data_IF_338136625972
#
_entry.id   IF_338136625972
#
_cell.length_a   1.000
_cell.length_b   1.000
_cell.length_c   1.000
_cell.angle_alpha   90.00
_cell.angle_beta   90.00
_cell.angle_gamma   90.00
#
_symmetry.space_group_name_H-M   'P 1'
#
loop_
_entity.id
_entity.type
_entity.pdbx_description
1 polymer ?
#
# COMPACT_ATOMS: atom_id res chain seq x y z
N UNK A 1 0.80 -4.85 -22.31
CA UNK A 1 0.06 -4.61 -23.54
C UNK A 1 0.01 -5.68 -24.88
N UNK A 2 1.65 -5.51 -25.40
CA UNK A 2 2.07 -6.17 -26.34
C UNK A 2 1.10 -7.45 -26.44
N UNK A 3 1.28 -8.39 -25.30
CA UNK A 3 1.06 -9.38 -25.64
C UNK A 3 -0.64 -9.42 -26.08
N UNK A 4 -1.79 -8.94 -25.37
CA UNK A 4 -2.83 -8.32 -25.58
C UNK A 4 -3.11 -7.81 -26.54
N UNK A 5 -2.57 -6.66 -27.33
CA UNK A 5 -2.65 -6.36 -28.50
C UNK A 5 -2.23 -7.38 -30.05
N UNK A 6 -1.54 -8.13 -29.69
CA UNK A 6 -1.19 -9.29 -30.75
C UNK A 6 -2.35 -10.24 -30.93
N UNK A 7 -2.53 -10.63 -29.69
CA UNK A 7 -3.15 -11.83 -29.38
C UNK A 7 -5.17 -11.09 -30.10
N UNK A 8 -5.35 -9.86 -29.83
CA UNK A 8 -6.88 -9.71 -30.12
C UNK A 8 -6.94 -8.54 -31.50
N UNK A 9 -5.15 -8.05 -31.65
CA UNK A 9 -5.39 -7.53 -32.93
C UNK A 9 -5.86 -5.97 -33.38
N UNK A 10 -4.86 -5.40 -31.94
CA UNK A 10 -5.33 -3.95 -32.17
C UNK A 10 -3.69 -3.41 -31.87
N UNK A 11 -3.93 -2.00 -31.95
CA UNK A 11 -2.78 -0.70 -31.83
C UNK A 11 -2.99 -0.03 -30.30
N UNK A 12 -2.02 0.64 -30.04
CA UNK A 12 -2.66 1.14 -28.61
C UNK A 12 -1.22 2.63 -28.78
N UNK A 13 -1.81 3.28 -27.68
CA UNK A 13 -0.98 4.51 -27.82
C UNK A 13 -0.59 4.63 -25.90
N UNK A 14 0.26 4.41 -25.12
CA UNK A 14 0.65 4.65 -24.01
C UNK A 14 0.87 6.11 -23.41
N UNK A 15 -0.10 6.69 -22.63
CA UNK A 15 0.52 7.87 -22.33
C UNK A 15 -0.01 8.15 -20.66
N UNK A 16 0.35 8.95 -19.85
CA UNK A 16 0.25 9.08 -18.69
C UNK A 16 -0.64 10.64 -18.47
N UNK A 17 -2.15 9.91 -17.36
CA UNK A 17 -3.00 11.14 -17.36
C UNK A 17 -2.34 12.52 -17.00
N UNK A 18 -2.58 13.72 -16.79
CA UNK A 18 -2.23 14.80 -16.71
C UNK A 18 -2.16 14.95 -15.49
N UNK A 19 -2.99 14.31 -14.29
CA UNK A 19 -2.80 15.27 -13.00
C UNK A 19 -2.33 13.83 -12.33
N UNK A 20 -2.02 12.46 -12.92
CA UNK A 20 -1.55 11.23 -12.23
C UNK A 20 -2.40 11.09 -10.93
N UNK A 21 -3.28 11.22 -10.92
CA UNK A 21 -4.43 10.59 -10.04
C UNK A 21 -4.94 9.12 -10.25
N UNK A 22 -5.19 8.63 -9.36
CA UNK A 22 -5.74 7.42 -9.74
C UNK A 22 -7.26 7.17 -9.84
N UNK A 23 -8.29 8.48 -9.61
CA UNK A 23 -9.48 8.93 -9.93
C UNK A 23 -10.51 8.62 -8.48
N UNK A 24 -10.34 9.77 -8.00
CA UNK A 24 -11.45 10.16 -7.13
C UNK A 24 -12.86 10.92 -7.07
N UNK A 25 -13.53 10.35 -7.07
CA UNK A 25 -14.94 11.16 -6.85
C UNK A 25 -15.04 12.75 -6.59
N UNK A 26 -15.71 13.60 -7.08
CA UNK A 26 -16.11 14.59 -6.82
C UNK A 26 -17.70 14.70 -6.16
N UNK A 27 -17.70 15.91 -5.16
CA UNK A 27 -19.13 16.24 -4.71
C UNK A 27 -20.69 15.86 -5.41
N UNK A 28 -19.93 16.34 -7.13
CA UNK A 28 -20.81 16.40 -8.05
C UNK A 28 -20.80 14.89 -8.65
N UNK A 29 -20.32 13.53 -8.33
CA UNK A 29 -20.50 12.95 -9.26
C UNK A 29 -19.37 12.69 -10.11
N UNK A 30 -18.48 13.50 -10.48
CA UNK A 30 -17.65 13.90 -11.40
C UNK A 30 -16.57 13.04 -10.74
N UNK A 31 -15.56 12.42 -11.80
CA UNK A 31 -14.57 11.93 -11.88
C UNK A 31 -13.11 12.61 -12.21
N UNK A 32 -12.00 12.44 -11.27
CA UNK A 32 -11.04 12.72 -11.45
C UNK A 32 -9.26 11.66 -12.55
N UNK A 33 -8.92 12.00 -12.69
CA UNK A 33 -7.71 10.67 -12.99
C UNK A 33 -7.80 9.41 -13.92
N UNK A 34 -6.83 8.85 -13.87
CA UNK A 34 -7.61 7.26 -14.44
C UNK A 34 -9.22 7.52 -14.75
N UNK A 35 -9.81 7.19 -13.95
CA UNK A 35 -11.33 7.17 -13.67
C UNK A 35 -11.75 8.10 -14.10
N UNK A 36 -12.00 9.52 -14.43
CA UNK A 36 -12.22 10.30 -15.29
C UNK A 36 -11.81 10.42 -16.97
N UNK A 37 -10.68 9.99 -17.04
CA UNK A 37 -10.15 10.15 -18.24
C UNK A 37 -10.93 8.66 -19.06
N UNK A 38 -11.37 7.60 -18.37
CA UNK A 38 -12.20 6.77 -19.32
C UNK A 38 -13.62 7.29 -18.78
N UNK A 39 -14.34 7.54 -17.67
CA UNK A 39 -15.51 8.20 -17.92
C UNK A 39 -15.49 9.17 -19.22
N UNK A 40 -14.85 10.46 -19.35
CA UNK A 40 -15.00 11.39 -20.48
C UNK A 40 -14.48 10.58 -21.87
N UNK A 41 -14.00 9.47 -21.86
CA UNK A 41 -13.84 8.53 -23.08
C UNK A 41 -12.37 9.45 -23.53
N UNK A 42 -11.26 9.78 -22.76
CA UNK A 42 -10.11 10.23 -23.46
C UNK A 42 -8.88 9.20 -23.59
N UNK A 43 -9.27 8.13 -22.37
CA UNK A 43 -8.58 6.94 -22.63
C UNK A 43 -9.64 5.55 -22.44
N UNK A 44 -9.33 4.57 -23.68
CA UNK A 44 -10.32 3.33 -23.97
C UNK A 44 -9.84 2.34 -22.60
N UNK A 45 -8.95 2.38 -22.13
CA UNK A 45 -8.47 1.19 -21.27
C UNK A 45 -7.11 2.07 -20.22
N UNK A 46 -7.35 1.64 -19.04
CA UNK A 46 -6.53 2.35 -17.90
C UNK A 46 -5.83 1.02 -17.48
N UNK A 47 -4.16 1.22 -18.16
CA UNK A 47 -3.67 0.08 -17.07
C UNK A 47 -2.83 0.39 -16.01
N UNK A 48 -3.17 -0.17 -15.01
CA UNK A 48 -2.42 0.43 -13.47
C UNK A 48 -2.79 -0.48 -12.79
N UNK A 49 -1.81 -0.92 -11.36
CA UNK A 49 -2.36 -1.38 -10.11
C UNK A 49 -3.77 -0.21 -9.30
N UNK A 50 -4.70 -0.37 -10.13
CA UNK A 50 -6.07 0.36 -9.42
C UNK A 50 -6.94 -1.04 -8.59
N UNK A 51 -7.11 -0.44 -7.51
CA UNK A 51 -7.82 -1.04 -6.54
C UNK A 51 -9.33 -0.90 -6.83
N UNK A 52 -9.74 -2.42 -7.14
CA UNK A 52 -11.43 -2.47 -7.30
C UNK A 52 -12.32 -2.29 -5.98
N UNK A 53 -13.26 -1.07 -6.39
CA UNK A 53 -13.74 -0.25 -4.75
C UNK A 53 -15.22 -0.67 -5.69
N UNK A 54 -16.05 -0.56 -4.57
CA UNK A 54 -17.51 -0.73 -5.05
C UNK A 54 -17.96 0.61 -5.75
N UNK A 55 -17.33 1.63 -5.11
CA UNK A 55 -17.69 3.10 -5.54
C UNK A 55 -17.19 3.13 -7.34
N UNK A 56 -15.74 2.64 -7.48
CA UNK A 56 -15.29 3.32 -8.83
C UNK A 56 -16.06 1.85 -9.80
N UNK A 57 -16.40 0.37 -9.50
CA UNK A 57 -17.55 -0.38 -10.16
C UNK A 57 -18.81 0.39 -11.23
N UNK A 58 -19.56 1.52 -10.19
CA UNK A 58 -20.20 2.53 -10.23
C UNK A 58 -19.86 3.17 -11.92
N UNK A 59 -18.75 3.63 -11.77
CA UNK A 59 -18.51 4.45 -13.08
C UNK A 59 -17.69 3.36 -14.04
N UNK A 60 -16.85 2.70 -14.08
CA UNK A 60 -16.41 2.02 -14.86
C UNK A 60 -16.05 0.21 -15.36
N UNK A 61 -15.76 -0.50 -15.57
CA UNK A 61 -15.89 -1.98 -15.79
C UNK A 61 -14.63 -2.22 -15.44
N UNK A 62 -14.41 -3.12 -14.84
CA UNK A 62 -13.42 -3.59 -14.26
C UNK A 62 -13.16 -5.52 -14.80
N UNK A 63 -11.87 -5.73 -15.39
CA UNK A 63 -11.46 -7.19 -15.62
C UNK A 63 -11.15 -8.06 -14.43
N UNK A 64 -11.18 -9.11 -15.00
CA UNK A 64 -11.18 -10.55 -14.05
C UNK A 64 -10.17 -10.12 -13.04
N UNK A 65 -9.60 -9.90 -11.53
CA UNK A 65 -8.59 -9.55 -11.27
C UNK A 65 -7.64 -10.57 -11.49
N UNK A 66 -6.22 -9.97 -12.15
CA UNK A 66 -5.07 -11.32 -12.21
C UNK A 66 -4.26 -10.94 -10.86
N UNK A 67 -3.98 -10.20 -10.13
CA UNK A 67 -3.19 -10.08 -9.28
C UNK A 67 -4.55 -9.99 -7.93
N UNK A 68 -4.21 -10.82 -6.71
CA UNK A 68 -4.81 -11.11 -5.96
C UNK A 68 -3.71 -10.43 -4.42
N UNK A 69 -4.35 -8.95 -4.43
CA UNK A 69 -3.39 -8.88 -3.09
C UNK A 69 -3.94 -9.40 -1.89
N UNK A 70 -3.92 -10.00 -1.58
CA UNK A 70 -4.10 -10.66 -0.07
C UNK A 70 -3.64 -9.72 1.28
N UNK A 71 -4.77 -8.94 1.36
CA UNK A 71 -4.75 -7.88 2.33
C UNK A 71 -3.67 -6.49 2.43
N UNK A 72 -3.82 -6.20 3.36
CA UNK A 72 -2.79 -5.06 3.68
C UNK A 72 -1.89 -5.30 4.65
N UNK A 73 -0.36 -5.52 4.74
CA UNK A 73 0.44 -5.82 5.06
C UNK A 73 1.07 -4.41 5.69
N UNK A 74 1.40 -4.56 7.06
CA UNK A 74 1.64 -3.20 7.85
C UNK A 74 3.19 -3.76 7.31
N UNK A 75 4.26 -2.67 7.12
CA UNK A 75 5.65 -2.73 6.98
C UNK A 75 6.23 -1.89 7.95
N UNK A 76 6.91 -2.46 8.97
CA UNK A 76 7.81 -2.24 10.33
C UNK A 76 9.27 -2.51 10.27
N UNK A 77 10.19 -1.04 10.52
CA UNK A 77 11.26 -1.28 10.73
C UNK A 77 11.57 -2.29 11.69
N UNK A 78 13.09 -3.42 11.29
CA UNK A 78 13.16 -4.06 12.15
C UNK A 78 13.70 -3.40 13.55
N UNK A 79 13.38 -4.04 14.68
CA UNK A 79 13.84 -3.39 15.61
C UNK A 79 15.28 -3.72 16.14
N UNK A 80 15.90 -2.63 16.41
CA UNK A 80 17.83 -2.60 16.92
C UNK A 80 17.84 -3.19 18.55
N UNK A 81 17.88 -4.33 18.33
CA UNK A 81 18.46 -5.07 20.04
C UNK A 81 19.82 -4.42 20.41
N UNK A 82 19.26 -3.53 21.62
CA UNK A 82 20.92 -3.26 21.89
C UNK A 82 20.80 -4.77 23.13
N UNK A 83 21.72 -5.02 22.92
CA UNK A 83 22.47 -6.78 23.61
C UNK A 83 23.29 -5.49 24.84
N UNK A 84 22.90 -5.05 26.05
CA UNK A 84 23.91 -4.85 26.91
C UNK A 84 24.07 -5.67 27.92
N UNK A 85 25.35 -6.35 28.00
CA UNK A 85 25.79 -7.43 28.84
C UNK A 85 24.90 -6.63 30.21
N UNK A 86 25.32 -5.64 30.50
CA UNK A 86 25.06 -5.18 32.13
C UNK A 86 23.24 -5.09 32.41
N UNK A 87 22.16 -5.51 31.43
CA UNK A 87 20.64 -5.95 31.70
C UNK A 87 21.12 -6.42 32.69
N UNK A 88 21.33 -7.52 33.94
CA UNK A 88 20.83 -8.36 34.80
C UNK A 88 20.77 -7.13 35.99
N UNK A 89 21.74 -6.41 35.69
CA UNK A 89 21.62 -5.45 36.65
C UNK A 89 20.38 -4.83 37.14
N UNK A 90 20.00 -4.40 36.10
CA UNK A 90 18.67 -3.70 35.93
C UNK A 90 17.09 -4.59 36.26
N UNK A 91 17.67 -5.72 36.71
CA UNK A 91 16.65 -6.66 37.57
C UNK A 91 16.02 -6.52 38.63
N UNK A 92 17.17 -5.71 39.50
CA UNK A 92 17.15 -5.91 40.93
C UNK A 92 17.35 -4.32 41.32
N UNK A 93 16.90 -3.21 42.22
CA UNK A 93 16.48 -2.16 42.58
C UNK A 93 17.74 -1.54 43.45
N UNK A 94 18.72 -0.73 43.45
CA UNK A 94 19.58 -0.04 43.99
C UNK A 94 19.11 -0.51 45.66
N UNK A 95 18.47 -0.70 46.29
CA UNK A 95 18.29 -0.75 47.25
C UNK A 95 18.38 -1.94 48.20
N UNK A 96 17.83 -3.22 46.63
CA UNK A 96 18.09 -4.24 47.51
C UNK A 96 19.71 -5.21 47.24
N UNK A 97 20.39 -4.27 46.38
CA UNK A 97 21.49 -4.86 46.19
C UNK A 97 22.60 -4.53 47.43
N UNK A 98 21.87 -3.46 48.12
CA UNK A 98 22.27 -2.75 49.24
C UNK A 98 22.23 -4.04 50.43
N UNK A 99 21.10 -4.29 50.18
CA UNK A 99 20.68 -5.34 51.33
C UNK A 99 21.27 -6.56 50.99
N UNK A 100 21.58 -7.28 49.83
CA UNK A 100 22.32 -8.65 49.33
C UNK A 100 23.71 -7.47 50.14
N UNK A 101 24.16 -7.40 50.04
CA UNK A 101 25.38 -6.62 50.15
C UNK A 101 25.62 -6.42 51.85
N UNK A 102 24.86 -5.71 52.68
CA UNK A 102 24.92 -5.87 54.01
C UNK A 102 24.29 -7.28 54.09
N UNK A 103 23.96 -8.22 53.97
CA UNK A 103 23.66 -9.40 54.85
C UNK A 103 25.02 -10.70 54.31
N UNK A 104 25.96 -10.10 53.49
CA UNK A 104 26.71 -11.15 53.14
C UNK A 104 27.88 -10.49 54.01
N UNK A 105 28.13 -9.09 54.27
CA UNK A 105 28.87 -8.50 55.40
C UNK A 105 28.84 -8.99 56.65
#
# INVERSE_FOLDING_TARGET
MEMISKELNFTYAIYEVEDGLPGVPDYDGNWNGLIGALVSGSADIALTSLSVTAERETAVDFTIPYYKTVGGAILMRKPIMQYSPFRFIQVLEWPVWLCIAAAYL
#
